data_IF_878837971485
#
_entry.id   IF_878837971485
#
_cell.length_a   1.000
_cell.length_b   1.000
_cell.length_c   1.000
_cell.angle_alpha   90.00
_cell.angle_beta   90.00
_cell.angle_gamma   90.00
#
_symmetry.space_group_name_H-M   'P 1'
#
loop_
_entity.id
_entity.type
_entity.pdbx_description
1 polymer ?
#
# COMPACT_ATOMS: atom_id res chain seq x y z
N UNK A 1 -1.37 -6.28 -14.22
CA UNK A 1 -2.49 -7.44 -13.76
C UNK A 1 -3.68 -6.84 -14.34
N UNK A 2 -4.51 -8.01 -14.31
CA UNK A 2 -6.10 -8.07 -14.95
C UNK A 2 -6.73 -7.61 -13.94
N UNK A 3 -7.76 -7.06 -14.22
CA UNK A 3 -8.97 -6.25 -13.46
C UNK A 3 -9.32 -7.09 -12.25
N UNK A 4 -9.58 -8.33 -12.15
CA UNK A 4 -9.47 -9.04 -11.21
C UNK A 4 -8.40 -9.79 -10.62
N UNK A 5 -7.02 -9.61 -11.11
CA UNK A 5 -6.09 -10.03 -9.94
C UNK A 5 -6.25 -9.03 -9.03
N UNK A 6 -6.15 -7.55 -9.62
CA UNK A 6 -6.48 -6.33 -9.26
C UNK A 6 -7.12 -6.23 -8.06
N UNK A 7 -8.53 -6.75 -8.32
CA UNK A 7 -9.57 -6.62 -6.99
C UNK A 7 -9.18 -7.52 -5.68
N UNK A 8 -8.93 -8.88 -6.21
CA UNK A 8 -8.16 -9.70 -5.31
C UNK A 8 -7.17 -9.68 -4.53
N UNK A 9 -6.15 -8.54 -5.24
CA UNK A 9 -5.22 -7.66 -4.61
C UNK A 9 -5.26 -7.30 -3.50
N UNK A 10 -6.58 -6.13 -3.88
CA UNK A 10 -7.29 -5.14 -3.17
C UNK A 10 -7.99 -5.57 -1.89
N UNK A 11 -8.43 -6.89 -2.31
CA UNK A 11 -8.89 -7.71 -1.23
C UNK A 11 -8.10 -8.19 -0.03
N UNK A 12 -6.95 -8.41 -0.69
CA UNK A 12 -6.06 -9.09 0.77
C UNK A 12 -5.70 -8.12 1.67
N UNK A 13 -5.70 -6.75 0.84
CA UNK A 13 -4.70 -5.31 1.70
C UNK A 13 -6.25 -5.24 2.93
N UNK A 14 -7.47 -4.89 2.72
CA UNK A 14 -8.51 -5.02 3.37
C UNK A 14 -8.32 -5.89 4.52
N UNK A 15 -8.27 -7.42 3.89
CA UNK A 15 -8.29 -8.30 4.99
C UNK A 15 -7.08 -8.28 6.04
N UNK A 16 -5.96 -8.03 5.70
CA UNK A 16 -4.52 -7.36 6.27
C UNK A 16 -4.54 -6.45 7.16
N UNK A 17 -5.69 -5.50 6.77
CA UNK A 17 -5.83 -3.58 7.78
C UNK A 17 -6.39 -4.48 8.28
N UNK A 18 -7.82 -5.18 8.74
CA UNK A 18 -8.74 -5.36 9.53
C UNK A 18 -8.19 -6.78 10.79
N UNK A 19 -6.92 -7.29 10.34
CA UNK A 19 -6.08 -8.22 11.13
C UNK A 19 -5.33 -7.43 11.93
N UNK A 20 -4.51 -6.57 11.05
CA UNK A 20 -3.15 -6.54 12.35
C UNK A 20 -3.30 -4.91 11.93
N UNK A 21 -4.34 -4.23 12.23
CA UNK A 21 -4.51 -2.82 11.94
C UNK A 21 -3.40 -1.93 11.69
N UNK A 22 -2.72 -2.41 10.35
CA UNK A 22 -1.49 -2.35 9.72
C UNK A 22 -2.27 -2.76 7.93
N UNK A 23 -1.21 -1.62 7.30
CA UNK A 23 -1.12 -2.43 5.92
C UNK A 23 -1.01 -1.27 4.96
N UNK A 24 -1.99 -1.22 3.66
CA UNK A 24 -1.31 0.09 2.49
C UNK A 24 -2.10 1.71 2.44
N UNK A 25 -1.44 2.34 2.94
CA UNK A 25 -1.86 3.84 2.61
C UNK A 25 -1.65 4.22 1.40
N UNK A 26 -2.60 5.27 0.48
CA UNK A 26 -2.58 5.83 -0.27
C UNK A 26 -2.08 7.04 -0.09
N UNK A 27 -0.68 7.55 -0.83
CA UNK A 27 -0.66 8.98 -0.42
C UNK A 27 -1.20 9.75 -1.95
N UNK A 28 -2.01 10.80 -0.99
CA UNK A 28 -2.69 11.60 -2.02
C UNK A 28 -2.76 12.90 -1.61
N UNK A 29 -2.19 13.78 -3.37
CA UNK A 29 -2.11 15.14 -2.82
C UNK A 29 -3.73 15.85 -2.95
N UNK A 30 -4.38 16.49 -2.11
CA UNK A 30 -5.18 17.27 -1.78
C UNK A 30 -5.08 18.69 -2.66
N UNK A 31 -3.95 19.21 -2.63
CA UNK A 31 -3.96 20.53 -3.36
C UNK A 31 -3.93 20.01 -5.06
N UNK A 32 -3.74 18.86 -5.53
CA UNK A 32 -3.79 19.11 -7.12
C UNK A 32 -4.60 17.45 -7.58
N UNK A 33 -4.84 17.25 -6.53
CA UNK A 33 -6.35 16.45 -6.14
C UNK A 33 -5.78 14.76 -7.27
N UNK A 34 -4.43 14.90 -7.04
CA UNK A 34 -3.97 13.38 -7.52
C UNK A 34 -3.24 12.75 -7.01
N UNK A 35 -3.71 10.73 -6.85
CA UNK A 35 -3.14 10.24 -6.27
C UNK A 35 -1.55 10.19 -6.61
N UNK A 36 -0.31 10.15 -5.41
CA UNK A 36 0.70 9.81 -6.01
C UNK A 36 1.21 8.51 -5.99
N UNK A 37 1.23 7.65 -4.55
CA UNK A 37 1.68 6.55 -4.43
C UNK A 37 0.99 5.74 -3.61
N UNK A 38 1.58 4.57 -3.27
CA UNK A 38 1.65 3.89 -1.87
C UNK A 38 2.69 3.61 -1.11
N UNK A 39 1.88 3.28 0.20
CA UNK A 39 3.54 3.05 1.21
C UNK A 39 2.41 1.91 2.04
N UNK A 40 3.38 1.14 2.67
CA UNK A 40 2.77 0.06 3.30
C UNK A 40 3.72 -0.97 4.38
N UNK A 41 3.07 -1.07 5.34
CA UNK A 41 3.73 -1.81 6.52
C UNK A 41 3.06 -3.00 6.41
N UNK A 42 3.54 -4.17 5.88
CA UNK A 42 3.32 -5.36 6.18
C UNK A 42 3.62 -6.59 7.45
N UNK A 43 3.20 -7.39 8.44
CA UNK A 43 3.54 -8.32 8.90
C UNK A 43 4.20 -9.81 8.11
N UNK A 44 5.12 -9.52 8.25
CA UNK A 44 5.70 -10.97 7.65
C UNK A 44 5.60 -12.30 7.88
N UNK A 45 5.37 -12.28 9.14
CA UNK A 45 5.64 -13.86 10.27
C UNK A 45 5.08 -14.11 11.23
N UNK A 46 5.19 -14.93 12.16
CA UNK A 46 4.30 -14.91 13.24
C UNK A 46 5.70 -14.30 14.55
N UNK A 47 6.73 -14.16 13.90
CA UNK A 47 7.90 -13.36 15.32
C UNK A 47 7.30 -11.81 14.77
N UNK A 48 6.39 -11.25 14.28
CA UNK A 48 5.91 -10.05 14.48
C UNK A 48 6.72 -9.02 14.03
N UNK A 49 7.95 -9.38 12.53
CA UNK A 49 8.64 -8.52 12.37
C UNK A 49 7.52 -7.59 11.21
N UNK A 50 7.51 -6.50 10.82
CA UNK A 50 7.10 -5.41 10.28
C UNK A 50 7.97 -4.73 9.09
N UNK A 51 7.53 -5.29 7.83
CA UNK A 51 8.22 -4.58 6.25
C UNK A 51 7.49 -3.40 6.04
N UNK A 52 8.75 -2.22 6.06
CA UNK A 52 8.02 -0.85 4.97
C UNK A 52 8.08 -1.35 3.86
N UNK A 53 7.21 -1.03 3.09
CA UNK A 53 7.43 -1.04 1.47
C UNK A 53 6.86 0.42 1.23
N UNK A 54 7.75 0.53 -0.01
CA UNK A 54 7.35 2.35 -0.78
C UNK A 54 7.33 1.85 -2.24
N UNK A 55 5.75 2.07 -2.70
CA UNK A 55 5.71 1.74 -4.16
C UNK A 55 5.87 3.13 -4.64
N UNK A 56 6.69 3.86 -4.87
CA UNK A 56 7.42 5.35 -5.56
C UNK A 56 7.03 5.07 -7.37
N UNK A 57 6.27 6.01 -7.84
CA UNK A 57 5.87 6.80 -8.90
C UNK A 57 7.36 7.56 -9.65
N UNK A 58 8.45 7.05 -10.34
CA UNK A 58 9.27 7.40 -10.96
C UNK A 58 9.04 9.54 -10.64
N UNK A 59 7.88 9.89 -10.89
CA UNK A 59 7.89 11.01 -11.57
C UNK A 59 7.71 12.21 -10.40
N UNK A 60 7.76 11.61 -9.01
CA UNK A 60 6.62 11.90 -7.70
C UNK A 60 8.40 12.18 -7.19
N UNK A 61 9.70 11.25 -7.45
CA UNK A 61 10.82 11.14 -6.27
C UNK A 61 11.62 12.71 -6.54
N UNK A 62 12.02 12.77 -5.05
CA UNK A 62 12.86 14.19 -4.95
C UNK A 62 14.06 13.44 -5.14
N UNK A 63 14.74 14.23 -6.26
CA UNK A 63 16.25 14.66 -6.50
C UNK A 63 17.21 14.69 -5.31
#
# INVERSE_FOLDING_TARGET
MSKEEENDYIGQLILHWGQYNLGVWLLFNSKIGKFLECCCLRKVNEACEIEIMYLFNPEYRGN
#
